data_IF_047950703821
#
_entry.id   IF_047950703821
#
_cell.length_a   1.000
_cell.length_b   1.000
_cell.length_c   1.000
_cell.angle_alpha   90.00
_cell.angle_beta   90.00
_cell.angle_gamma   90.00
#
_symmetry.space_group_name_H-M   'P 1'
#
loop_
_entity.id
_entity.type
_entity.pdbx_description
1 polymer ?
#
# COMPACT_ATOMS: atom_id res chain seq x y z
N UNK A 1 -1.30 7.58 -5.47
CA UNK A 1 -0.74 6.07 -6.07
C UNK A 1 1.18 6.41 -5.41
N UNK A 2 1.62 5.29 -4.98
CA UNK A 2 3.18 5.33 -4.28
C UNK A 2 4.04 4.62 -5.42
N UNK A 3 4.67 4.89 -5.78
CA UNK A 3 5.26 3.76 -6.67
C UNK A 3 7.30 3.87 -5.88
N UNK A 4 7.59 2.57 -5.61
CA UNK A 4 8.69 2.27 -4.66
C UNK A 4 9.39 1.09 -5.38
N UNK A 5 10.90 1.16 -6.46
CA UNK A 5 11.47 0.08 -6.81
C UNK A 5 12.45 -0.45 -6.07
N UNK A 6 11.49 -1.78 -6.25
CA UNK A 6 12.11 -2.93 -5.47
C UNK A 6 13.93 -2.77 -6.24
N UNK A 7 14.97 -2.69 -5.53
CA UNK A 7 16.24 -3.51 -5.68
C UNK A 7 16.26 -4.53 -5.74
N UNK A 8 15.61 -5.47 -4.55
CA UNK A 8 15.60 -6.85 -4.02
C UNK A 8 15.00 -7.54 -4.10
N UNK A 9 15.00 -9.12 -4.36
CA UNK A 9 14.34 -10.39 -5.07
C UNK A 9 13.04 -10.47 -4.19
N UNK A 10 12.60 -9.94 -2.79
CA UNK A 10 11.59 -9.92 -1.74
C UNK A 10 10.61 -9.01 -2.13
N UNK A 11 9.52 -9.33 -3.06
CA UNK A 11 8.62 -8.61 -3.12
C UNK A 11 7.64 -8.67 -1.69
N UNK A 12 7.68 -9.15 -0.88
CA UNK A 12 6.91 -9.47 0.55
C UNK A 12 7.13 -8.13 1.00
N UNK A 13 8.54 -8.11 1.69
CA UNK A 13 8.81 -6.91 2.54
C UNK A 13 8.77 -5.47 1.88
N UNK A 14 8.82 -5.82 0.32
CA UNK A 14 8.62 -3.83 0.13
C UNK A 14 6.98 -4.05 -0.17
N UNK A 15 5.84 -5.14 -0.56
CA UNK A 15 4.45 -4.57 -0.40
C UNK A 15 4.45 -4.25 1.16
N UNK A 16 5.07 -4.82 1.89
CA UNK A 16 4.78 -4.41 3.22
C UNK A 16 5.29 -2.92 3.43
N UNK A 17 6.12 -2.66 3.16
CA UNK A 17 6.85 -1.11 3.57
C UNK A 17 6.11 -0.49 2.38
N UNK A 18 5.58 -0.38 1.23
CA UNK A 18 4.59 0.55 0.59
C UNK A 18 3.46 1.07 1.44
N UNK A 19 2.84 -0.34 2.30
CA UNK A 19 1.59 0.02 2.69
C UNK A 19 1.84 0.46 3.90
N UNK A 20 2.78 0.11 4.36
CA UNK A 20 3.05 1.13 6.09
C UNK A 20 4.08 2.50 5.72
N UNK A 21 4.20 3.12 4.26
CA UNK A 21 4.33 4.10 3.55
C UNK A 21 2.89 4.91 3.43
N UNK A 22 1.58 4.10 2.96
CA UNK A 22 0.14 4.63 2.85
C UNK A 22 -0.03 4.89 4.05
N UNK A 23 0.01 4.17 5.14
CA UNK A 23 0.05 4.40 6.53
C UNK A 23 0.71 5.71 7.25
N UNK A 24 1.70 5.28 7.27
CA UNK A 24 2.29 6.94 7.67
C UNK A 24 2.19 8.41 6.90
N UNK A 25 1.94 8.46 5.72
CA UNK A 25 1.03 9.43 5.23
C UNK A 25 -0.23 9.76 5.09
N UNK A 26 -1.37 9.14 5.95
CA UNK A 26 -2.17 9.70 6.60
C UNK A 26 -3.31 9.80 5.61
N UNK A 27 -2.89 9.00 4.37
CA UNK A 27 -4.12 9.23 3.06
C UNK A 27 -5.43 8.77 3.66
N UNK A 28 -5.40 8.14 4.41
CA UNK A 28 -6.89 7.86 4.65
C UNK A 28 -7.78 8.33 6.26
N UNK A 29 -6.91 9.17 6.59
CA UNK A 29 -7.34 10.36 7.58
C UNK A 29 -8.51 11.12 6.84
N UNK A 30 -8.05 11.94 5.48
CA UNK A 30 -9.00 12.74 4.49
C UNK A 30 -9.83 12.11 4.17
N UNK A 31 -9.75 11.42 3.21
CA UNK A 31 -10.72 10.02 3.27
C UNK A 31 -12.00 9.47 3.99
N UNK A 32 -11.44 9.57 5.50
CA UNK A 32 -12.38 9.22 6.56
C UNK A 32 -13.09 10.98 6.93
N UNK A 33 -12.37 11.58 6.96
CA UNK A 33 -13.21 13.17 6.61
C UNK A 33 -14.50 13.40 5.48
N UNK A 34 -13.63 12.94 4.49
CA UNK A 34 -14.64 13.45 3.19
C UNK A 34 -16.17 12.06 3.14
N UNK A 35 -16.00 11.37 4.66
CA UNK A 35 -17.28 10.35 4.31
C UNK A 35 -16.71 8.96 4.11
N UNK A 36 -15.63 8.35 3.33
CA UNK A 36 -15.45 7.28 3.07
C UNK A 36 -15.30 6.60 4.19
N UNK A 37 -16.27 5.31 4.53
CA UNK A 37 -16.15 4.14 5.41
C UNK A 37 -15.41 3.22 5.45
N UNK A 38 -15.24 2.78 4.06
CA UNK A 38 -14.28 1.60 3.96
C UNK A 38 -13.06 1.81 2.76
N UNK A 39 -12.15 1.75 3.37
CA UNK A 39 -10.33 2.42 2.65
C UNK A 39 -9.93 0.80 2.32
N UNK A 40 -9.49 0.41 1.07
CA UNK A 40 -8.55 -0.12 0.82
C UNK A 40 -7.15 0.22 0.05
N UNK A 41 -6.62 -0.19 0.81
CA UNK A 41 -4.63 0.43 0.99
C UNK A 41 -4.26 -1.14 0.20
N UNK A 42 -3.47 -0.34 -1.09
CA UNK A 42 -2.44 -1.56 -1.95
C UNK A 42 -1.21 -1.20 -1.78
N UNK A 43 -0.50 -2.57 -1.66
CA UNK A 43 0.77 -2.68 -1.72
C UNK A 43 1.80 -3.20 -2.98
N UNK A 44 1.88 -2.73 -3.67
CA UNK A 44 2.25 -2.97 -5.15
C UNK A 44 4.12 -3.29 -4.94
N UNK A 45 4.76 -4.19 -5.42
CA UNK A 45 5.72 -4.61 -5.38
C UNK A 45 5.77 -5.38 -6.68
N UNK A 46 6.91 -4.89 -7.52
CA UNK A 46 7.41 -5.39 -8.53
C UNK A 46 8.76 -5.52 -9.18
N UNK A 47 9.08 -7.01 -9.61
CA UNK A 47 11.02 -7.62 -9.60
C UNK A 47 10.40 -8.26 -11.15
N UNK A 48 11.19 -7.61 -12.19
CA UNK A 48 11.23 -8.35 -13.33
C UNK A 48 9.96 -8.56 -13.98
N UNK A 49 9.47 -10.27 -14.06
CA UNK A 49 8.28 -10.76 -14.40
C UNK A 49 7.56 -11.28 -13.27
N UNK A 50 7.75 -10.70 -12.22
CA UNK A 50 6.86 -11.33 -11.17
C UNK A 50 6.58 -9.85 -9.88
N UNK A 51 5.30 -9.99 -9.81
CA UNK A 51 4.44 -8.72 -9.01
C UNK A 51 3.84 -9.16 -7.88
N UNK A 52 3.73 -8.39 -6.81
CA UNK A 52 2.99 -8.98 -5.92
C UNK A 52 2.21 -7.89 -5.28
N UNK A 53 0.93 -8.20 -4.92
CA UNK A 53 -0.16 -6.95 -4.35
C UNK A 53 -0.60 -7.87 -3.40
N UNK A 54 -0.29 -6.98 -2.18
CA UNK A 54 -1.09 -6.95 -0.65
C UNK A 54 -2.07 -5.45 -0.56
N UNK A 55 -3.32 -6.54 0.02
CA UNK A 55 -4.45 -5.20 0.29
C UNK A 55 -4.29 -5.32 1.76
N UNK A 56 -4.76 -4.39 2.13
CA UNK A 56 -5.33 -4.27 3.45
C UNK A 56 -6.46 -3.46 3.17
N UNK A 57 -8.06 -3.73 4.37
CA UNK A 57 -9.10 -3.48 3.97
C UNK A 57 -9.18 -2.59 5.53
N UNK A 58 -9.20 -0.72 5.70
CA UNK A 58 -9.58 -0.74 6.98
C UNK A 58 -11.33 -0.20 6.67
N UNK A 59 -12.26 -0.61 7.64
CA UNK A 59 -13.11 -0.20 8.00
C UNK A 59 -13.25 0.69 9.31
N UNK A 60 -14.36 1.67 9.45
CA UNK A 60 -14.56 2.31 9.91
C UNK A 60 -15.35 2.15 11.03
#
# INVERSE_FOLDING_TARGET
MEIKYAQDKELGPVCEKALRQIDDKGYAAELREEGFHTIYKYGIACFRKRCRVAVEKEEL
#
